data_IF_403175705150
#
_entry.id   IF_403175705150
#
_cell.length_a   1.000
_cell.length_b   1.000
_cell.length_c   1.000
_cell.angle_alpha   90.00
_cell.angle_beta   90.00
_cell.angle_gamma   90.00
#
_symmetry.space_group_name_H-M   'P 1'
#
loop_
_entity.id
_entity.type
_entity.pdbx_description
1 polymer ?
#
# COMPACT_ATOMS: atom_id res chain seq x y z
N UNK A 1 8.70 -9.59 -21.14
CA UNK A 1 9.01 -8.71 -19.97
C UNK A 1 10.62 -7.65 -20.47
N UNK A 2 9.95 -6.55 -19.68
CA UNK A 2 11.51 -5.57 -19.88
C UNK A 2 12.35 -5.54 -18.40
N UNK A 3 13.39 -5.78 -17.89
CA UNK A 3 13.83 -5.49 -16.54
C UNK A 3 14.60 -4.12 -16.63
N UNK A 4 14.60 -3.70 -15.60
CA UNK A 4 15.59 -2.57 -15.04
C UNK A 4 16.34 -3.05 -13.80
N UNK A 5 17.59 -2.58 -13.43
CA UNK A 5 18.06 -3.04 -12.12
C UNK A 5 18.95 -1.57 -12.04
N UNK A 6 18.79 -0.80 -10.83
CA UNK A 6 20.20 0.01 -10.58
C UNK A 6 21.20 -0.72 -9.84
N UNK A 7 22.32 0.07 -10.30
CA UNK A 7 23.39 -0.17 -9.85
C UNK A 7 23.60 -0.36 -8.18
N UNK A 8 22.52 0.66 -7.29
CA UNK A 8 22.59 0.78 -5.99
C UNK A 8 21.37 -0.76 -5.19
N UNK A 9 21.46 -1.26 -5.95
CA UNK A 9 19.88 -2.32 -5.72
C UNK A 9 20.06 -3.01 -6.71
N UNK A 10 21.35 -4.01 -7.27
CA UNK A 10 21.34 -5.05 -8.10
C UNK A 10 20.63 -6.01 -8.09
N UNK A 11 19.93 -6.20 -7.01
CA UNK A 11 19.10 -7.65 -6.63
C UNK A 11 17.64 -7.30 -6.69
N UNK A 12 17.67 -5.70 -6.70
CA UNK A 12 15.99 -5.72 -6.94
C UNK A 12 15.80 -5.16 -8.74
N UNK A 13 14.16 -5.33 -9.23
CA UNK A 13 14.26 -5.09 -10.40
C UNK A 13 13.04 -4.53 -10.81
N UNK A 14 13.08 -3.88 -11.67
CA UNK A 14 11.39 -3.32 -12.15
C UNK A 14 11.22 -4.23 -13.24
N UNK A 15 9.87 -5.23 -13.09
CA UNK A 15 9.92 -6.10 -14.04
C UNK A 15 8.46 -5.31 -15.08
N UNK A 16 8.37 -5.08 -16.06
CA UNK A 16 7.43 -4.70 -16.93
C UNK A 16 7.18 -5.63 -18.61
N UNK A 17 5.73 -5.64 -18.51
CA UNK A 17 5.36 -7.12 -19.14
C UNK A 17 3.72 -6.47 -19.41
N UNK A 18 3.22 -7.00 -20.44
CA UNK A 18 1.97 -6.66 -20.89
C UNK A 18 1.03 -7.43 -20.27
N UNK A 19 -0.43 -7.04 -20.08
CA UNK A 19 -1.09 -7.74 -19.10
C UNK A 19 -1.93 -9.34 -20.07
N UNK A 20 -1.78 -9.11 -20.94
CA UNK A 20 -1.92 -10.18 -21.48
C UNK A 20 -0.59 -10.73 -22.48
N UNK A 21 -0.41 -12.07 -22.99
CA UNK A 21 0.65 -13.09 -23.19
C UNK A 21 1.09 -12.10 -24.48
N UNK A 22 1.34 -10.60 -24.94
CA UNK A 22 1.86 -10.31 -26.32
C UNK A 22 3.33 -10.37 -25.83
N UNK A 23 3.57 -10.01 -27.37
CA UNK A 23 4.89 -9.46 -27.63
C UNK A 23 5.01 -7.58 -26.87
N UNK A 24 6.48 -7.19 -26.36
CA UNK A 24 6.78 -6.03 -25.82
C UNK A 24 7.75 -5.50 -26.34
N UNK A 25 7.92 -4.39 -27.08
CA UNK A 25 8.95 -4.50 -27.77
C UNK A 25 9.79 -2.86 -26.81
N UNK A 26 11.25 -2.87 -26.86
CA UNK A 26 12.50 -2.08 -26.12
C UNK A 26 12.84 -1.52 -27.10
N UNK A 27 12.94 -0.32 -27.59
CA UNK A 27 13.87 0.67 -28.63
C UNK A 27 13.63 2.05 -28.04
N UNK A 28 15.02 2.42 -28.62
CA UNK A 28 15.33 4.34 -27.99
C UNK A 28 15.00 4.66 -26.83
N UNK A 29 14.75 3.83 -26.01
CA UNK A 29 14.57 4.08 -24.01
C UNK A 29 12.74 3.86 -24.57
N UNK A 30 12.60 3.40 -25.05
CA UNK A 30 10.66 3.70 -25.65
C UNK A 30 10.37 2.07 -24.86
N UNK A 31 9.36 1.80 -24.20
CA UNK A 31 8.66 0.77 -23.86
C UNK A 31 7.40 0.38 -25.41
N UNK A 32 6.96 -0.16 -26.26
CA UNK A 32 5.92 -0.50 -26.54
C UNK A 32 5.03 -1.84 -26.68
N UNK A 33 3.83 -1.90 -25.95
CA UNK A 33 2.98 -2.71 -26.00
C UNK A 33 1.59 -2.42 -26.74
N UNK A 34 1.36 -3.59 -27.57
CA UNK A 34 0.14 -3.57 -28.39
C UNK A 34 -1.13 -3.28 -27.43
N UNK A 35 -1.92 -2.63 -28.46
CA UNK A 35 -3.29 -1.88 -27.55
C UNK A 35 -3.90 -3.42 -27.75
N UNK A 36 -4.11 -4.57 -28.42
CA UNK A 36 -4.29 -6.10 -27.13
C UNK A 36 -3.93 -6.77 -26.55
N UNK A 37 -2.65 -6.10 -26.52
CA UNK A 37 -2.13 -6.54 -24.50
C UNK A 37 -3.34 -5.89 -23.23
N UNK A 38 -4.52 -5.18 -23.56
CA UNK A 38 -5.21 -4.64 -22.49
C UNK A 38 -4.32 -3.61 -21.52
N UNK A 39 -2.41 -3.11 -21.82
CA UNK A 39 -2.19 -2.81 -20.70
C UNK A 39 -0.75 -3.17 -20.82
N UNK A 40 -0.39 -2.49 -19.59
CA UNK A 40 0.82 -3.28 -19.04
C UNK A 40 1.20 -3.53 -17.26
N UNK A 41 2.09 -4.46 -16.79
CA UNK A 41 2.12 -4.80 -15.84
C UNK A 41 3.51 -3.81 -14.88
N UNK A 42 3.55 -3.79 -14.06
CA UNK A 42 4.56 -3.22 -13.09
C UNK A 42 4.95 -3.93 -11.87
N UNK A 43 5.99 -4.56 -11.80
CA UNK A 43 6.25 -5.35 -10.79
C UNK A 43 7.79 -4.93 -10.05
N UNK A 44 7.43 -5.35 -8.98
CA UNK A 44 9.33 -4.61 -8.08
C UNK A 44 9.54 -5.84 -6.54
N UNK A 45 10.94 -5.55 -7.52
CA UNK A 45 11.22 -7.03 -5.78
C UNK A 45 12.33 -7.42 -6.44
N UNK A 46 12.64 -9.14 -5.82
CA UNK A 46 13.69 -9.68 -6.97
C UNK A 46 13.02 -9.93 -8.13
N UNK A 47 14.27 -10.63 -8.84
CA UNK A 47 13.68 -11.58 -9.98
C UNK A 47 12.76 -12.37 -10.30
N UNK A 48 12.64 -13.01 -8.95
CA UNK A 48 11.80 -14.13 -8.81
C UNK A 48 10.04 -13.21 -8.43
N UNK A 49 10.41 -12.68 -7.32
CA UNK A 49 9.40 -12.15 -6.47
C UNK A 49 8.29 -10.77 -7.95
N UNK A 50 9.35 -10.45 -8.64
CA UNK A 50 8.30 -9.33 -9.85
C UNK A 50 7.75 -10.96 -10.76
N UNK A 51 8.83 -11.62 -11.10
CA UNK A 51 8.03 -12.59 -12.10
C UNK A 51 6.77 -13.72 -11.19
N UNK A 52 6.98 -13.73 -10.08
CA UNK A 52 5.43 -14.40 -9.41
C UNK A 52 4.32 -13.29 -8.97
N UNK A 53 4.84 -11.96 -8.98
CA UNK A 53 3.57 -10.78 -9.09
C UNK A 53 3.00 -10.83 -10.05
N UNK A 54 3.69 -10.76 -11.57
CA UNK A 54 3.08 -11.05 -12.74
C UNK A 54 2.31 -12.13 -13.38
N UNK A 55 3.05 -12.76 -12.98
CA UNK A 55 1.78 -14.30 -13.26
C UNK A 55 0.86 -14.77 -12.27
N UNK A 56 0.90 -14.22 -11.05
CA UNK A 56 -0.05 -13.98 -10.07
C UNK A 56 -1.21 -13.03 -10.78
N UNK A 57 -0.83 -12.01 -11.19
CA UNK A 57 -2.21 -11.17 -11.62
C UNK A 57 -2.61 -11.41 -12.88
N UNK A 58 -2.27 -12.03 -13.31
CA UNK A 58 -2.06 -12.82 -14.74
C UNK A 58 -3.69 -13.62 -14.22
N UNK A 59 -3.23 -14.40 -13.81
CA UNK A 59 -4.26 -15.74 -12.84
C UNK A 59 -5.57 -15.51 -12.40
N UNK A 60 -5.14 -14.33 -11.47
CA UNK A 60 -6.02 -13.74 -10.06
C UNK A 60 -6.62 -12.35 -10.28
N UNK A 61 -6.15 -11.30 -11.46
CA UNK A 61 -5.71 -10.20 -11.21
C UNK A 61 -7.39 -9.59 -11.10
N UNK A 62 -8.12 -9.72 -12.01
CA UNK A 62 -9.57 -9.41 -11.77
C UNK A 62 -10.23 -9.69 -10.92
N UNK A 63 -9.58 -10.93 -10.01
CA UNK A 63 -10.59 -10.60 -8.27
C UNK A 63 -9.57 -9.77 -7.57
N UNK A 64 -8.61 -9.59 -7.93
CA UNK A 64 -7.72 -8.70 -6.81
C UNK A 64 -8.39 -7.10 -7.00
N UNK A 65 -8.69 -7.16 -8.41
CA UNK A 65 -9.19 -5.58 -8.71
C UNK A 65 -10.90 -5.70 -8.17
N UNK A 66 -11.26 -6.95 -8.25
CA UNK A 66 -13.08 -6.31 -7.90
C UNK A 66 -13.07 -6.70 -6.22
N UNK A 67 -11.61 -7.05 -5.52
CA UNK A 67 -11.64 -7.04 -4.39
C UNK A 67 -11.59 -5.66 -3.76
N UNK A 68 -10.32 -4.62 -4.61
CA UNK A 68 -9.80 -3.07 -4.54
C UNK A 68 -11.22 -2.49 -4.34
N UNK A 69 -11.93 -2.92 -5.81
CA UNK A 69 -13.17 -1.93 -5.85
C UNK A 69 -14.21 -2.41 -5.21
N UNK A 70 -14.35 -3.01 -4.40
CA UNK A 70 -15.71 -3.50 -2.91
C UNK A 70 -14.73 -3.13 -1.61
N UNK A 71 -13.30 -3.08 -1.41
CA UNK A 71 -13.26 -2.01 -0.66
C UNK A 71 -13.07 -0.51 -0.71
N UNK A 72 -12.74 -0.10 -1.94
CA UNK A 72 -13.39 1.36 -1.67
C UNK A 72 -14.79 2.14 -1.77
N UNK A 73 -15.23 0.92 -2.41
CA UNK A 73 -17.01 1.35 -2.32
C UNK A 73 -17.51 0.80 -0.88
N UNK A 74 -16.74 -0.14 0.05
CA UNK A 74 -17.20 -0.02 1.45
C UNK A 74 -17.12 1.33 1.93
N UNK A 75 -15.16 2.14 2.01
CA UNK A 75 -14.94 3.16 2.67
C UNK A 75 -15.70 4.45 2.48
N UNK A 76 -16.10 4.23 1.20
CA UNK A 76 -16.94 5.46 0.72
C UNK A 76 -18.05 5.76 1.43
N UNK A 77 -18.78 4.28 1.15
CA UNK A 77 -20.34 4.25 2.06
C UNK A 77 -20.74 4.61 3.40
N UNK A 78 -19.05 4.05 3.99
CA UNK A 78 -19.47 4.07 5.49
C UNK A 78 -18.46 6.03 5.84
N UNK A 79 -18.97 6.87 4.80
CA UNK A 79 -18.55 8.14 4.68
C UNK A 79 -20.26 8.49 5.67
N UNK A 80 -19.78 9.35 6.89
CA UNK A 80 -21.09 9.65 8.04
C UNK A 80 -21.17 10.94 7.22
N UNK A 81 -20.46 11.48 6.88
CA UNK A 81 -20.75 13.15 6.31
C UNK A 81 -21.60 13.27 4.86
N UNK A 82 -22.55 13.71 4.67
CA UNK A 82 -23.22 14.22 3.84
C UNK A 82 -23.67 16.07 3.73
N UNK A 83 -22.92 16.61 3.06
CA UNK A 83 -23.30 18.26 3.27
C UNK A 83 -23.99 18.42 1.89
N UNK A 84 -24.48 19.63 1.96
CA UNK A 84 -25.39 20.42 0.63
C UNK A 84 -23.96 21.04 -0.16
N UNK A 85 -22.53 20.56 0.01
CA UNK A 85 -21.94 21.08 -0.85
C UNK A 85 -20.72 20.03 -1.56
N UNK A 86 -21.31 20.02 -2.91
CA UNK A 86 -21.02 18.23 -3.51
C UNK A 86 -19.16 18.52 -3.56
N UNK A 87 -18.52 20.04 -4.11
CA UNK A 87 -17.43 19.50 -3.32
C UNK A 87 -16.40 19.81 -2.58
N UNK A 88 -17.40 19.73 -1.15
CA UNK A 88 -16.79 19.13 0.02
C UNK A 88 -16.76 17.88 0.33
N UNK A 89 -17.96 17.47 -0.35
CA UNK A 89 -18.50 15.80 -0.51
C UNK A 89 -16.94 14.84 -0.83
N UNK A 90 -16.74 15.63 -1.77
CA UNK A 90 -15.92 15.33 -3.12
C UNK A 90 -14.36 15.64 -2.17
N UNK A 91 -14.11 16.37 -1.67
CA UNK A 91 -13.12 16.57 -0.50
C UNK A 91 -12.62 15.22 0.60
N UNK A 92 -13.91 15.45 1.32
CA UNK A 92 -14.03 14.36 2.02
C UNK A 92 -13.44 12.81 1.78
N UNK A 93 -14.34 12.74 0.72
CA UNK A 93 -14.04 11.01 -0.02
C UNK A 93 -12.91 10.44 -0.92
N UNK A 94 -11.87 11.72 -1.02
CA UNK A 94 -10.38 12.02 -1.63
C UNK A 94 -9.62 11.81 0.06
N UNK A 95 -10.14 12.60 0.83
CA UNK A 95 -9.41 12.45 2.41
C UNK A 95 -9.45 11.30 2.70
N UNK A 96 -10.68 10.38 2.91
CA UNK A 96 -10.37 8.83 3.05
C UNK A 96 -9.73 8.08 2.08
N UNK A 97 -9.99 8.50 1.04
CA UNK A 97 -9.27 7.24 0.37
C UNK A 97 -7.91 7.53 0.33
N UNK A 98 -6.91 8.92 0.31
CA UNK A 98 -5.82 9.01 0.39
C UNK A 98 -5.36 8.52 1.83
N UNK A 99 -5.82 8.41 3.08
CA UNK A 99 -5.38 8.36 3.91
C UNK A 99 -5.74 6.48 4.14
N UNK A 100 -6.47 5.26 3.52
CA UNK A 100 -6.18 4.29 3.01
C UNK A 100 -5.49 3.93 2.22
N UNK A 101 -5.12 4.72 1.49
CA UNK A 101 -3.53 4.48 0.78
C UNK A 101 -2.54 4.34 1.47
N UNK A 102 -2.40 5.26 2.70
CA UNK A 102 -1.65 5.08 3.50
C UNK A 102 -1.30 3.83 4.66
N UNK A 103 -2.71 3.20 4.72
CA UNK A 103 -2.22 1.96 5.53
C UNK A 103 -1.62 0.49 4.73
N UNK A 104 -1.21 0.23 5.14
CA UNK A 104 0.02 -1.13 4.75
C UNK A 104 0.67 -1.97 5.49
N UNK A 105 0.87 -3.11 4.75
CA UNK A 105 1.34 -4.09 5.29
C UNK A 105 2.83 -4.43 5.14
N UNK A 106 3.69 -4.39 6.14
CA UNK A 106 5.08 -4.66 6.13
C UNK A 106 5.71 -5.14 7.41
N UNK A 107 6.88 -5.21 7.31
CA UNK A 107 7.57 -6.12 8.63
C UNK A 107 6.35 -7.04 9.26
N UNK A 108 5.58 -7.96 8.82
CA UNK A 108 4.72 -8.73 9.52
C UNK A 108 3.46 -8.10 10.23
N UNK A 109 3.31 -7.25 10.33
CA UNK A 109 2.50 -5.72 10.55
C UNK A 109 1.57 -4.93 9.88
N UNK A 110 0.39 -4.61 10.35
CA UNK A 110 -0.22 -3.45 9.69
C UNK A 110 0.52 -2.10 10.25
N UNK A 111 0.48 -1.21 9.64
CA UNK A 111 1.06 0.29 10.37
C UNK A 111 0.28 1.55 8.90
N UNK A 112 0.37 2.60 9.14
CA UNK A 112 0.25 3.84 8.55
C UNK A 112 1.61 4.47 8.07
N UNK A 113 1.91 4.81 6.62
CA UNK A 113 3.29 5.67 6.34
C UNK A 113 2.65 6.99 6.80
N UNK A 114 3.74 7.40 7.55
CA UNK A 114 4.12 9.31 7.39
C UNK A 114 3.50 10.32 6.96
N UNK A 115 3.71 9.37 5.40
CA UNK A 115 3.74 10.45 4.66
C UNK A 115 4.48 9.34 3.03
N UNK A 116 3.88 9.62 2.17
CA UNK A 116 4.30 9.38 0.54
C UNK A 116 4.75 10.11 -0.15
N UNK A 117 5.84 10.30 -0.74
CA UNK A 117 6.92 8.62 -0.83
C UNK A 117 7.73 8.60 -0.33
N UNK A 118 8.26 9.72 0.62
CA UNK A 118 9.30 10.18 1.50
C UNK A 118 9.82 8.88 2.90
N UNK A 119 8.01 9.10 3.47
CA UNK A 119 8.06 8.17 4.47
C UNK A 119 7.45 7.21 4.77
N UNK A 120 8.03 6.09 4.39
CA UNK A 120 7.72 4.70 4.23
C UNK A 120 7.89 3.79 5.28
N UNK A 121 8.46 4.11 6.63
CA UNK A 121 8.59 3.89 7.50
C UNK A 121 7.91 4.00 8.42
N UNK A 122 7.33 3.00 9.63
CA UNK A 122 6.09 3.18 10.71
C UNK A 122 6.12 3.86 11.51
N UNK A 123 5.98 5.34 11.39
CA UNK A 123 6.33 5.76 12.82
C UNK A 123 5.00 6.02 13.84
N UNK A 124 5.45 5.70 14.94
CA UNK A 124 4.48 5.29 15.91
C UNK A 124 3.47 6.71 16.43
N UNK A 125 4.40 7.76 16.61
CA UNK A 125 4.29 9.02 16.89
C UNK A 125 2.81 9.60 15.90
N UNK A 126 3.36 9.57 14.77
CA UNK A 126 2.88 9.58 13.46
C UNK A 126 1.54 9.07 13.50
N UNK A 127 1.51 8.04 13.67
CA UNK A 127 0.21 7.16 13.53
C UNK A 127 -0.64 7.47 14.46
N UNK A 128 -0.08 6.59 15.86
CA UNK A 128 -1.18 7.48 16.83
C UNK A 128 -1.74 8.51 16.90
N UNK A 129 -1.29 9.34 17.08
CA UNK A 129 -1.92 11.11 16.52
C UNK A 129 -2.42 11.29 15.53
N UNK A 130 -2.44 10.43 14.45
CA UNK A 130 -3.56 10.41 13.22
C UNK A 130 -4.34 9.61 13.18
N UNK A 131 -4.19 8.79 13.80
CA UNK A 131 -5.10 7.30 13.93
C UNK A 131 -6.91 7.61 14.28
N UNK A 132 -6.61 8.56 15.66
CA UNK A 132 -8.47 8.86 15.76
C UNK A 132 -9.28 9.19 14.30
N UNK A 133 -8.46 10.43 13.52
CA UNK A 133 -9.32 11.02 12.24
C UNK A 133 -9.11 10.48 11.06
N UNK A 134 -8.42 9.47 11.05
CA UNK A 134 -7.65 8.79 9.73
C UNK A 134 -8.64 7.12 9.72
N UNK A 135 -8.51 6.73 11.13
CA UNK A 135 -9.17 5.36 11.26
C UNK A 135 -10.27 5.13 11.69
N UNK A 136 -10.45 5.94 13.24
CA UNK A 136 -11.20 5.60 14.20
C UNK A 136 -12.58 6.23 13.60
N UNK A 137 -12.58 7.50 13.08
CA UNK A 137 -13.77 8.30 12.55
C UNK A 137 -13.78 7.54 11.38
N UNK A 138 -13.56 6.82 10.46
CA UNK A 138 -13.93 6.59 9.27
C UNK A 138 -14.32 4.99 9.51
N UNK A 139 -14.76 4.75 10.94
CA UNK A 139 -15.24 3.32 11.06
C UNK A 139 -14.33 1.69 10.65
N UNK A 140 -13.00 2.55 10.88
CA UNK A 140 -12.00 0.94 10.04
C UNK A 140 -11.32 0.58 11.66
N UNK A 141 -12.22 0.19 12.60
CA UNK A 141 -11.94 -0.11 14.35
C UNK A 141 -10.82 -1.54 13.83
N UNK A 142 -11.15 -2.58 13.45
CA UNK A 142 -10.48 -3.48 13.08
C UNK A 142 -8.79 -3.23 12.65
N UNK A 143 -8.29 -2.21 11.81
CA UNK A 143 -7.53 -1.46 11.12
C UNK A 143 -6.65 -1.18 12.31
N UNK A 144 -7.66 -0.35 12.99
CA UNK A 144 -6.87 0.41 14.09
C UNK A 144 -6.31 -0.76 15.30
N UNK A 145 -6.95 -1.84 15.44
CA UNK A 145 -6.26 -3.14 16.13
C UNK A 145 -5.19 -3.48 15.43
N UNK A 146 -5.47 -3.83 14.47
CA UNK A 146 -4.70 -4.56 13.82
C UNK A 146 -2.84 -3.65 13.83
N UNK A 147 -3.04 -2.35 13.59
CA UNK A 147 -1.76 -1.16 13.44
C UNK A 147 -1.22 -1.35 15.23
N UNK A 148 -2.44 -1.65 16.18
CA UNK A 148 -2.25 -1.06 17.62
C UNK A 148 -0.99 -2.27 18.14
N UNK A 149 -1.64 -3.34 17.52
CA UNK A 149 -1.42 -4.55 18.05
C UNK A 149 0.14 -4.93 17.17
N UNK A 150 0.25 -4.54 15.92
CA UNK A 150 1.42 -4.59 15.28
C UNK A 150 3.07 -3.97 16.08
N UNK A 151 2.44 -2.69 16.45
CA UNK A 151 3.40 -2.17 17.38
C UNK A 151 3.77 -2.94 18.78
N UNK A 152 2.43 -3.16 19.36
CA UNK A 152 2.84 -3.69 20.79
C UNK A 152 3.85 -5.16 21.02
N UNK A 153 3.92 -5.70 19.67
CA UNK A 153 4.64 -6.87 19.60
C UNK A 153 6.18 -6.84 19.85
N UNK A 154 6.86 -5.15 19.67
CA UNK A 154 7.72 -4.96 20.32
C UNK A 154 7.73 -3.55 20.78
N UNK A 155 6.74 -3.77 22.33
CA UNK A 155 6.98 -3.72 23.45
C UNK A 155 8.31 -4.03 24.43
N UNK A 156 9.11 -3.36 24.93
CA UNK A 156 10.09 -3.83 26.11
C UNK A 156 9.26 -4.64 27.42
N UNK A 157 9.51 -5.63 27.19
CA UNK A 157 9.03 -6.68 28.65
C UNK A 157 10.02 -7.06 29.62
N UNK A 158 11.51 -6.11 29.14
CA UNK A 158 12.40 -6.91 30.12
C UNK A 158 11.82 -5.86 31.51
N UNK A 159 11.72 -6.59 32.39
CA UNK A 159 11.55 -6.01 33.78
C UNK A 159 12.43 -4.70 34.08
N UNK A 160 13.93 -5.20 33.94
CA UNK A 160 14.96 -4.73 34.27
C UNK A 160 16.05 -4.15 33.31
N UNK A 161 15.28 -3.65 31.81
CA UNK A 161 15.69 -2.81 31.30
C UNK A 161 15.31 -1.22 31.60
N UNK A 162 15.98 -0.53 31.19
CA UNK A 162 15.92 0.89 31.19
C UNK A 162 14.39 1.53 30.63
N UNK A 163 13.95 0.50 29.65
CA UNK A 163 12.90 1.14 28.80
C UNK A 163 11.55 0.50 28.73
N UNK A 164 11.94 -0.22 29.88
CA UNK A 164 10.93 -1.43 30.17
C UNK A 164 9.71 -0.67 29.93
N UNK A 165 8.55 -1.62 29.20
CA UNK A 165 7.29 -0.88 28.89
C UNK A 165 6.81 0.19 27.52
N UNK A 166 8.28 0.63 27.24
CA UNK A 166 8.66 1.37 26.02
C UNK A 166 7.74 0.37 24.52
N UNK A 167 6.85 0.81 23.97
CA UNK A 167 6.99 1.03 22.64
C UNK A 167 8.01 1.54 21.34
N UNK A 168 8.61 0.87 20.28
CA UNK A 168 9.64 2.06 19.99
C UNK A 168 8.58 2.82 19.02
N UNK A 169 9.60 4.08 18.70
CA UNK A 169 8.98 5.52 17.93
C UNK A 169 8.63 4.58 16.15
N UNK A 170 9.71 3.96 15.86
CA UNK A 170 9.92 3.78 14.28
C UNK A 170 10.30 1.96 13.99
N UNK A 171 9.31 1.44 13.07
CA UNK A 171 10.11 0.14 13.05
C UNK A 171 10.08 -0.15 11.33
#
# INVERSE_FOLDING_TARGET
SVLYTTKESPENVIRIAPVAETGIEFADNLITVPVAAGGFLIAFGTEEDSRQAIDGFRKEGEKWLAARSQRIQSLLNHNPLKTNLDSLDHALSWIMLTNDQLITHQHGGYGMYAGLPWFTDFWGRDMFISMPGAVLCTGQFDTARDILASFARYQDTISTSPTYGRVPNRL
#
